data_IF_017965149641
#
_entry.id   IF_017965149641
#
_cell.length_a   1.000
_cell.length_b   1.000
_cell.length_c   1.000
_cell.angle_alpha   90.00
_cell.angle_beta   90.00
_cell.angle_gamma   90.00
#
_symmetry.space_group_name_H-M   'P 1'
#
loop_
_entity.id
_entity.type
_entity.pdbx_description
1 polymer ?
#
# COMPACT_ATOMS: atom_id res chain seq x y z
N UNK A 1 27.40 -25.94 8.39
CA UNK A 1 27.16 -24.83 7.22
C UNK A 1 25.51 -24.10 7.82
N UNK A 2 25.16 -22.96 7.69
CA UNK A 2 24.71 -21.79 8.37
C UNK A 2 23.89 -21.32 7.07
N UNK A 3 22.58 -20.82 7.01
CA UNK A 3 22.01 -20.06 5.92
C UNK A 3 22.25 -18.59 5.68
N UNK A 4 22.78 -18.14 4.22
CA UNK A 4 22.97 -16.68 4.71
C UNK A 4 21.85 -16.28 3.95
N UNK A 5 21.27 -14.88 5.01
CA UNK A 5 20.64 -14.37 5.11
C UNK A 5 20.76 -13.19 3.63
N UNK A 6 20.72 -13.15 2.57
CA UNK A 6 20.79 -12.03 1.75
C UNK A 6 19.72 -10.82 2.58
N UNK A 7 20.46 -10.05 2.86
CA UNK A 7 19.59 -8.73 3.33
C UNK A 7 19.59 -8.04 1.80
N UNK A 8 18.52 -7.79 1.21
CA UNK A 8 18.31 -6.99 -0.15
C UNK A 8 18.20 -5.52 0.26
N UNK A 9 19.39 -4.81 0.63
CA UNK A 9 19.23 -3.43 1.36
C UNK A 9 18.41 -2.51 -0.13
N UNK A 10 17.50 -2.02 0.31
CA UNK A 10 16.56 -1.51 -0.36
C UNK A 10 17.34 0.06 -0.58
N UNK A 11 17.80 0.44 -1.53
CA UNK A 11 18.42 2.23 -1.77
C UNK A 11 17.13 3.00 -2.15
N UNK A 12 16.93 3.64 -0.96
CA UNK A 12 15.88 4.80 -1.11
C UNK A 12 16.69 5.44 -1.82
N UNK A 13 16.24 6.03 -3.79
CA UNK A 13 17.04 7.03 -4.15
C UNK A 13 16.11 8.38 -3.89
N UNK A 14 17.05 9.14 -3.13
CA UNK A 14 16.75 10.60 -2.40
C UNK A 14 16.27 11.63 -3.78
N UNK A 15 15.09 11.73 -4.25
CA UNK A 15 14.86 12.77 -5.55
C UNK A 15 14.67 13.92 -5.06
N UNK A 16 16.25 14.98 -5.82
CA UNK A 16 15.47 16.39 -4.81
C UNK A 16 14.23 16.90 -5.78
N UNK A 17 13.53 17.69 -5.46
CA UNK A 17 12.51 18.40 -5.83
C UNK A 17 12.91 19.62 -6.19
N UNK A 18 12.84 19.91 -7.55
CA UNK A 18 13.13 21.37 -7.70
C UNK A 18 11.31 22.28 -7.80
N UNK A 19 11.07 22.54 -6.73
CA UNK A 19 9.21 23.24 -6.92
C UNK A 19 9.79 24.42 -7.55
N UNK A 20 9.12 24.61 -8.48
CA UNK A 20 8.61 25.88 -8.91
C UNK A 20 7.37 26.34 -8.51
N UNK A 21 7.59 26.98 -7.51
CA UNK A 21 6.91 27.40 -6.43
C UNK A 21 5.93 28.77 -6.82
N UNK A 22 4.39 28.21 -6.90
CA UNK A 22 3.17 28.77 -7.51
C UNK A 22 1.81 27.78 -7.27
N UNK A 23 1.88 26.53 -6.50
CA UNK A 23 1.05 26.11 -5.34
C UNK A 23 1.47 26.71 -4.34
N UNK A 24 -0.10 27.45 -3.87
CA UNK A 24 0.07 27.62 -2.13
C UNK A 24 0.31 26.50 -1.43
N UNK A 25 0.83 26.28 0.14
CA UNK A 25 1.36 25.62 1.10
C UNK A 25 0.60 24.12 1.43
N UNK A 26 -1.18 24.97 0.71
CA UNK A 26 -2.24 23.56 1.14
C UNK A 26 -1.72 22.53 -0.35
N UNK A 27 -1.55 23.03 -1.50
CA UNK A 27 -1.21 21.75 -2.24
C UNK A 27 0.02 20.70 -2.08
N UNK A 28 0.78 21.83 -1.01
CA UNK A 28 2.35 21.08 -0.98
C UNK A 28 1.83 19.79 0.50
N UNK A 29 1.47 20.48 1.65
CA UNK A 29 0.34 19.30 2.68
C UNK A 29 -0.74 18.41 2.09
N UNK A 30 -1.10 18.52 1.35
CA UNK A 30 -1.68 17.67 0.30
C UNK A 30 -1.03 16.63 -0.54
N UNK A 31 0.00 17.03 -0.68
CA UNK A 31 1.02 16.34 -1.77
C UNK A 31 1.94 15.57 -0.44
N UNK A 32 2.12 16.09 0.76
CA UNK A 32 2.76 15.15 1.85
C UNK A 32 2.22 14.02 2.40
N UNK A 33 0.50 14.63 2.47
CA UNK A 33 -0.57 13.89 3.16
C UNK A 33 -0.72 12.52 2.09
N UNK A 34 -0.58 12.44 0.50
CA UNK A 34 -0.70 11.51 -0.32
C UNK A 34 0.44 10.62 -0.09
N UNK A 35 1.54 10.87 0.02
CA UNK A 35 3.42 10.42 0.41
C UNK A 35 3.07 9.41 1.68
N UNK A 36 2.77 10.38 2.67
CA UNK A 36 2.48 9.35 4.33
C UNK A 36 1.60 8.24 3.61
N UNK A 37 0.26 8.54 3.11
CA UNK A 37 -0.36 7.58 3.05
C UNK A 37 -0.12 6.57 2.30
N UNK A 38 0.87 6.81 0.98
CA UNK A 38 1.27 6.00 -0.06
C UNK A 38 2.13 5.07 0.89
N UNK A 39 3.15 5.49 1.69
CA UNK A 39 3.75 4.65 2.61
C UNK A 39 3.42 3.83 3.80
N UNK A 40 1.87 4.11 4.10
CA UNK A 40 1.45 3.65 4.85
C UNK A 40 0.46 2.42 4.40
N UNK A 41 0.04 2.35 3.13
CA UNK A 41 -0.39 1.54 2.03
C UNK A 41 0.73 0.74 1.64
N UNK A 42 1.63 0.86 1.36
CA UNK A 42 3.13 -0.11 1.30
C UNK A 42 3.20 -0.91 2.45
N UNK A 43 3.68 0.04 3.66
CA UNK A 43 3.89 -0.63 4.91
C UNK A 43 2.77 -2.09 4.98
N UNK A 44 1.78 -1.84 4.60
CA UNK A 44 0.60 -2.83 4.70
C UNK A 44 0.42 -3.91 4.37
N UNK A 45 0.88 -3.50 2.62
CA UNK A 45 0.89 -4.77 1.61
C UNK A 45 2.15 -5.64 2.44
N UNK A 46 3.01 -4.75 2.90
CA UNK A 46 4.20 -5.96 3.63
C UNK A 46 4.11 -6.31 4.29
N UNK A 47 3.12 -6.26 5.37
CA UNK A 47 2.53 -6.85 6.59
C UNK A 47 1.70 -8.00 6.24
N UNK A 48 0.65 -7.65 5.15
CA UNK A 48 -0.19 -8.36 4.38
C UNK A 48 0.86 -9.64 3.83
N UNK A 49 2.13 -9.61 2.99
CA UNK A 49 2.64 -10.56 2.69
C UNK A 49 3.65 -11.53 3.61
N UNK A 50 3.83 -10.93 4.56
CA UNK A 50 4.79 -11.23 5.86
C UNK A 50 3.12 -12.03 6.63
N UNK A 51 1.75 -11.84 6.50
CA UNK A 51 1.24 -12.33 7.57
C UNK A 51 0.53 -13.55 6.76
N UNK A 52 0.85 -14.25 4.84
CA UNK A 52 0.47 -15.19 3.95
C UNK A 52 1.30 -15.59 4.44
N UNK A 53 3.15 -15.39 4.31
CA UNK A 53 3.96 -15.93 4.49
C UNK A 53 3.86 -17.16 5.81
N UNK A 54 3.56 -16.35 6.89
CA UNK A 54 3.21 -17.09 8.45
C UNK A 54 1.60 -18.07 8.60
N UNK A 55 0.71 -17.27 7.05
CA UNK A 55 -0.55 -18.06 7.16
C UNK A 55 -0.77 -19.29 8.17
N UNK A 56 -0.16 -20.00 7.91
CA UNK A 56 0.13 -21.14 9.05
C UNK A 56 -0.32 -21.41 10.44
N UNK A 57 -0.32 -20.51 10.98
CA UNK A 57 -0.53 -20.24 12.20
C UNK A 57 -1.47 -19.20 12.59
N UNK A 58 -2.05 -18.31 11.54
CA UNK A 58 -3.40 -17.68 11.80
C UNK A 58 -3.72 -16.77 11.29
N UNK A 59 -4.93 -17.36 10.44
CA UNK A 59 -5.52 -16.48 9.28
C UNK A 59 -6.34 -15.04 10.12
N UNK A 60 -6.40 -15.20 11.42
CA UNK A 60 -7.13 -13.41 11.84
C UNK A 60 -6.48 -12.47 11.35
N UNK A 61 -4.64 -12.36 11.31
CA UNK A 61 -3.83 -12.01 11.35
C UNK A 61 -4.08 -11.09 9.81
N UNK A 62 -4.32 -11.95 8.86
CA UNK A 62 -4.70 -11.56 7.59
C UNK A 62 -5.73 -10.52 7.57
N UNK A 63 -6.89 -10.86 8.37
CA UNK A 63 -8.23 -10.04 8.46
C UNK A 63 -7.70 -8.88 9.05
N UNK A 64 -6.85 -8.85 10.02
CA UNK A 64 -6.89 -7.66 10.57
C UNK A 64 -5.52 -6.70 9.84
N UNK A 65 -5.18 -7.11 9.36
CA UNK A 65 -4.25 -6.59 8.11
C UNK A 65 -4.82 -5.68 7.02
N UNK A 66 -5.87 -6.31 6.35
CA UNK A 66 -6.45 -6.24 5.50
C UNK A 66 -7.21 -5.08 5.86
N UNK A 67 -8.42 -4.97 7.19
CA UNK A 67 -9.01 -4.24 7.81
C UNK A 67 -8.00 -3.01 8.05
N UNK A 68 -6.75 -2.65 8.16
CA UNK A 68 -5.62 -1.55 8.78
C UNK A 68 -6.08 -0.91 7.03
N UNK A 69 -5.67 -1.56 5.87
CA UNK A 69 -5.40 -1.17 4.48
C UNK A 69 -6.55 -0.53 4.38
N UNK A 70 -7.48 -1.04 4.15
CA UNK A 70 -9.60 -0.75 3.97
C UNK A 70 -9.66 0.63 4.69
N UNK A 71 -9.60 0.92 5.98
CA UNK A 71 -9.47 2.55 6.98
C UNK A 71 -8.35 3.51 6.16
N UNK A 72 -6.85 2.79 6.00
CA UNK A 72 -5.99 4.25 5.35
C UNK A 72 -6.71 4.45 4.42
N UNK A 73 -7.04 3.09 3.95
CA UNK A 73 -7.45 4.18 1.69
C UNK A 73 -8.99 4.91 2.14
N UNK A 74 -9.59 4.33 3.00
CA UNK A 74 -11.42 5.82 3.21
C UNK A 74 -10.46 7.11 3.69
N UNK A 75 -9.64 6.92 4.29
CA UNK A 75 -8.88 8.13 5.32
C UNK A 75 -7.92 8.84 3.93
N UNK A 76 -7.40 8.14 3.13
CA UNK A 76 -6.97 8.80 1.68
C UNK A 76 -7.52 9.48 0.77
N UNK A 77 -8.94 8.85 0.64
CA UNK A 77 -9.87 9.34 -0.40
C UNK A 77 -10.54 10.48 -0.37
N UNK A 78 -11.02 10.63 1.51
CA UNK A 78 -11.37 11.61 1.56
C UNK A 78 -10.54 12.82 2.09
N UNK A 79 -9.16 12.59 1.90
CA UNK A 79 -8.08 13.90 1.61
C UNK A 79 -7.44 14.03 0.45
N UNK A 80 -7.77 13.56 -1.29
CA UNK A 80 -7.73 13.87 -1.76
C UNK A 80 -8.87 14.07 -2.98
N UNK A 81 -8.73 15.59 -3.66
CA UNK A 81 -9.35 15.31 -5.11
C UNK A 81 -8.88 15.16 -6.46
N UNK A 82 -8.21 13.96 -6.31
CA UNK A 82 -7.67 13.20 -7.60
C UNK A 82 -8.68 12.20 -7.69
N UNK A 83 -9.21 12.06 -9.31
CA UNK A 83 -9.79 10.72 -9.63
C UNK A 83 -8.74 9.65 -9.95
N UNK A 84 -7.41 10.00 -10.46
CA UNK A 84 -6.60 8.83 -10.81
C UNK A 84 -6.09 8.16 -8.90
N UNK A 85 -6.04 9.09 -7.77
CA UNK A 85 -6.06 8.51 -6.72
C UNK A 85 -7.15 7.64 -6.32
N UNK A 86 -8.43 8.17 -6.43
CA UNK A 86 -9.63 7.42 -6.17
C UNK A 86 -9.61 6.30 -6.88
N UNK A 87 -9.06 5.90 -8.32
CA UNK A 87 -9.71 5.03 -9.09
C UNK A 87 -8.17 4.10 -8.47
N UNK A 88 -7.23 4.28 -8.40
CA UNK A 88 -6.15 3.52 -7.87
C UNK A 88 -6.34 3.07 -6.23
N UNK A 89 -6.88 3.59 -5.58
CA UNK A 89 -7.69 3.00 -4.10
C UNK A 89 -8.91 1.93 -3.88
N UNK A 90 -9.33 2.31 -4.99
CA UNK A 90 -10.75 1.52 -5.73
C UNK A 90 -10.05 -0.01 -6.01
N UNK A 91 -8.84 0.13 -6.94
CA UNK A 91 -8.23 -1.25 -7.64
C UNK A 91 -7.77 -1.52 -6.29
N UNK A 92 -7.23 -0.76 -5.59
CA UNK A 92 -6.57 -1.41 -3.91
C UNK A 92 -7.48 -2.40 -3.34
N UNK A 93 -8.42 -2.11 -2.81
CA UNK A 93 -9.85 -2.54 -2.28
C UNK A 93 -10.33 -3.38 -2.79
N UNK A 94 -10.44 -3.46 -4.36
CA UNK A 94 -10.94 -4.88 -4.89
C UNK A 94 -9.90 -5.65 -4.67
N UNK A 95 -8.79 -5.27 -4.89
CA UNK A 95 -7.45 -6.10 -4.65
C UNK A 95 -7.66 -6.88 -3.05
N UNK A 96 -7.38 -5.94 -2.40
CA UNK A 96 -7.62 -6.34 -0.85
C UNK A 96 -8.98 -7.09 -0.82
N UNK A 97 -10.09 -7.14 -1.21
CA UNK A 97 -11.41 -8.07 -1.02
C UNK A 97 -10.88 -9.34 -1.99
N UNK A 98 -10.27 -9.65 -3.07
CA UNK A 98 -9.92 -10.81 -3.57
C UNK A 98 -9.20 -11.64 -2.44
N UNK A 99 -8.36 -10.79 -1.84
CA UNK A 99 -7.49 -11.87 -1.43
C UNK A 99 -7.99 -12.25 -0.11
N UNK A 100 -8.58 -11.44 0.62
CA UNK A 100 -9.88 -11.78 1.91
C UNK A 100 -10.86 -12.87 1.30
N UNK A 101 -11.20 -12.75 0.18
CA UNK A 101 -12.38 -13.98 -0.22
C UNK A 101 -11.62 -15.54 -0.62
N UNK A 102 -10.35 -15.37 -1.38
CA UNK A 102 -8.85 -16.42 -1.95
C UNK A 102 -8.91 -17.24 -0.06
N UNK A 103 -8.36 -16.21 0.95
CA UNK A 103 -8.33 -16.58 2.17
C UNK A 103 -9.42 -17.55 2.92
N UNK A 104 -10.44 -16.78 2.56
CA UNK A 104 -12.17 -17.57 3.30
C UNK A 104 -12.50 -18.40 2.79
N UNK A 105 -11.67 -18.77 1.24
CA UNK A 105 -11.69 -20.09 0.69
C UNK A 105 -11.02 -21.23 0.81
N UNK A 106 -9.86 -20.68 1.50
CA UNK A 106 -9.14 -22.06 1.87
C UNK A 106 -7.82 -21.76 1.28
N UNK A 107 -7.60 -21.01 0.07
CA UNK A 107 -6.31 -20.36 -0.43
C UNK A 107 -5.24 -19.94 0.80
N UNK A 108 -3.95 -19.94 0.94
CA UNK A 108 -2.93 -20.25 1.43
C UNK A 108 -2.03 -19.58 0.99
N UNK A 109 -1.88 -19.33 -0.43
CA UNK A 109 -1.00 -18.20 -1.14
C UNK A 109 -2.23 -17.60 -2.47
N UNK A 110 -2.73 -16.70 -1.69
CA UNK A 110 -3.35 -15.83 -2.81
C UNK A 110 -2.70 -14.94 -3.44
N UNK A 111 -2.89 -14.60 -4.71
CA UNK A 111 -2.17 -13.65 -5.50
C UNK A 111 -2.00 -12.28 -5.44
N UNK A 112 -1.13 -11.59 -4.83
CA UNK A 112 -1.11 -10.18 -4.38
C UNK A 112 -0.90 -8.99 -5.17
N UNK A 113 -0.66 -10.00 -6.80
CA UNK A 113 -0.36 -8.66 -8.18
C UNK A 113 -1.02 -7.92 -7.84
N UNK A 114 -2.49 -7.72 -7.56
CA UNK A 114 -3.50 -6.59 -7.44
C UNK A 114 -3.72 -5.86 -6.88
N UNK A 115 -2.53 -6.21 -5.23
CA UNK A 115 -2.75 -5.50 -4.24
C UNK A 115 -1.49 -4.52 -4.54
N UNK A 116 -0.83 -5.56 -4.92
CA UNK A 116 0.87 -4.69 -5.22
C UNK A 116 1.13 -3.21 -6.55
N UNK A 117 0.61 -3.67 -7.51
CA UNK A 117 0.25 -3.25 -8.44
C UNK A 117 -0.39 -1.85 -8.05
N UNK A 118 -1.85 -2.00 -7.44
CA UNK A 118 -2.47 -0.96 -6.69
C UNK A 118 -1.67 0.21 -5.66
N UNK A 119 -0.98 -0.39 -5.11
CA UNK A 119 -0.27 0.61 -3.96
C UNK A 119 1.20 0.62 -4.80
N UNK A 120 1.78 0.19 -5.85
CA UNK A 120 2.26 1.16 -6.56
C UNK A 120 1.66 2.47 -7.28
N UNK A 121 0.93 1.91 -8.26
CA UNK A 121 0.02 3.16 -8.95
C UNK A 121 -0.03 4.70 -7.68
N UNK A 122 -0.63 4.13 -6.84
CA UNK A 122 -1.05 5.28 -5.53
C UNK A 122 0.98 5.84 -5.48
N UNK A 123 1.57 5.09 -5.37
CA UNK A 123 2.64 5.97 -5.23
C UNK A 123 3.12 6.61 -5.97
N UNK A 124 2.78 5.97 -7.48
CA UNK A 124 2.76 7.25 -8.74
C UNK A 124 2.55 8.23 -8.37
N UNK A 125 1.04 8.15 -7.83
CA UNK A 125 0.07 9.64 -8.15
C UNK A 125 0.80 10.64 -7.31
N UNK A 126 1.16 9.98 -5.67
CA UNK A 126 1.70 10.72 -5.11
C UNK A 126 2.81 11.32 -4.84
N UNK A 127 3.57 11.02 -5.65
CA UNK A 127 4.58 11.81 -5.82
C UNK A 127 4.88 12.56 -6.57
N UNK A 128 5.25 13.97 -6.40
CA UNK A 128 5.01 15.16 -7.16
C UNK A 128 6.17 14.94 -8.12
#
# INVERSE_FOLDING_TARGET
MGPRHRRTALAAAATMLTLSAVAGCGALDKALDCVQTAEAISDSVGNLQQAISDAGDDPLKIDDALSGIDNELDNLNDKTDNADLSKAVDQLSDGVNNVRTAVKDGDNSPDLTPVTDAATEIGKICTP
#
